data_IF_823701944540
#
_entry.id   IF_823701944540
#
_cell.length_a   1.000
_cell.length_b   1.000
_cell.length_c   1.000
_cell.angle_alpha   90.00
_cell.angle_beta   90.00
_cell.angle_gamma   90.00
#
_symmetry.space_group_name_H-M   'P 1'
#
loop_
_entity.id
_entity.type
_entity.pdbx_description
1 polymer ?
#
# COMPACT_ATOMS: atom_id res chain seq x y z
N UNK A 1 -7.25 -19.59 -20.35
CA UNK A 1 -6.25 -18.58 -19.36
C UNK A 1 -5.21 -18.36 -20.33
N UNK A 2 -4.03 -19.10 -20.99
CA UNK A 2 -3.49 -18.41 -22.24
C UNK A 2 -3.76 -18.24 -23.00
N UNK A 3 -4.69 -18.12 -23.49
CA UNK A 3 -5.70 -17.51 -24.86
C UNK A 3 -6.20 -16.06 -24.88
N UNK A 4 -6.85 -15.71 -23.42
CA UNK A 4 -7.17 -14.11 -22.56
C UNK A 4 -5.74 -13.33 -22.66
N UNK A 5 -4.91 -13.89 -22.54
CA UNK A 5 -3.76 -13.07 -22.31
C UNK A 5 -2.79 -12.72 -23.46
N UNK A 6 -3.42 -13.89 -25.09
CA UNK A 6 -2.92 -13.37 -26.29
C UNK A 6 -3.39 -12.55 -27.31
N UNK A 7 -4.84 -12.53 -27.18
CA UNK A 7 -5.57 -11.71 -28.02
C UNK A 7 -5.80 -10.43 -27.98
N UNK A 8 -5.33 -9.98 -27.12
CA UNK A 8 -5.66 -8.52 -26.37
C UNK A 8 -4.16 -7.91 -25.98
N UNK A 9 -3.41 -8.31 -26.29
CA UNK A 9 -1.72 -8.17 -25.63
C UNK A 9 -0.59 -7.75 -26.62
N UNK A 10 -0.57 -8.15 -27.81
CA UNK A 10 0.04 -7.93 -28.64
C UNK A 10 1.06 -6.37 -28.92
N UNK A 11 -0.04 -5.48 -27.90
CA UNK A 11 0.90 -4.09 -28.07
C UNK A 11 1.29 -3.74 -26.21
N UNK A 12 1.53 -4.75 -25.47
CA UNK A 12 1.41 -4.56 -23.71
C UNK A 12 3.19 -4.71 -23.44
N UNK A 13 4.14 -4.87 -24.41
CA UNK A 13 5.47 -4.68 -24.04
C UNK A 13 6.02 -4.82 -25.83
N UNK A 14 6.00 -3.57 -26.74
CA UNK A 14 6.49 -3.56 -27.77
C UNK A 14 8.14 -3.66 -28.28
N UNK A 15 8.47 -3.39 -27.14
CA UNK A 15 10.44 -3.35 -26.79
C UNK A 15 10.49 -4.74 -26.51
N UNK A 16 9.76 -5.53 -26.69
CA UNK A 16 10.54 -7.30 -26.78
C UNK A 16 10.57 -7.39 -27.81
N UNK A 17 10.38 -7.24 -29.32
CA UNK A 17 10.58 -6.90 -30.53
C UNK A 17 11.93 -6.38 -30.44
N UNK A 18 11.84 -5.40 -30.37
CA UNK A 18 13.28 -4.45 -30.38
C UNK A 18 13.89 -4.92 -29.74
N UNK A 19 14.44 -5.54 -28.29
CA UNK A 19 15.31 -6.06 -27.81
C UNK A 19 16.01 -6.82 -28.21
N UNK A 20 15.08 -7.90 -28.67
CA UNK A 20 15.53 -9.15 -29.25
C UNK A 20 16.39 -8.80 -30.82
N UNK A 21 15.80 -8.02 -31.28
CA UNK A 21 16.24 -7.74 -32.94
C UNK A 21 17.65 -7.13 -32.34
N UNK A 22 17.46 -6.07 -31.55
CA UNK A 22 18.55 -5.04 -30.94
C UNK A 22 20.12 -6.02 -30.60
N UNK A 23 19.65 -7.68 -29.72
CA UNK A 23 20.79 -7.95 -29.32
C UNK A 23 20.78 -9.18 -30.81
N UNK A 24 20.31 -9.40 -31.38
CA UNK A 24 20.15 -10.47 -32.39
C UNK A 24 21.25 -9.80 -33.61
N UNK A 25 20.82 -8.86 -34.12
CA UNK A 25 21.99 -7.74 -34.89
C UNK A 25 22.95 -7.24 -34.05
N UNK A 26 23.18 -7.04 -33.20
CA UNK A 26 24.98 -6.98 -32.29
C UNK A 26 25.70 -8.08 -32.62
N UNK A 27 24.48 -9.18 -32.30
CA UNK A 27 25.33 -10.85 -32.56
C UNK A 27 25.56 -10.90 -33.77
N UNK A 28 24.49 -10.43 -34.74
CA UNK A 28 24.97 -10.87 -36.24
C UNK A 28 26.40 -9.68 -37.04
N UNK A 29 27.10 -8.78 -36.12
CA UNK A 29 28.18 -8.07 -36.46
C UNK A 29 29.03 -8.90 -36.95
N UNK A 30 30.47 -9.02 -37.95
CA UNK A 30 30.95 -9.99 -38.57
C UNK A 30 32.39 -9.43 -37.86
N UNK A 31 32.58 -8.34 -36.62
CA UNK A 31 33.33 -7.76 -36.17
C UNK A 31 33.69 -7.82 -34.96
N UNK A 32 35.09 -8.05 -34.35
CA UNK A 32 35.39 -8.55 -33.22
C UNK A 32 34.68 -7.81 -32.36
N UNK A 33 34.15 -8.41 -30.99
CA UNK A 33 33.29 -7.56 -30.03
C UNK A 33 34.69 -7.54 -29.06
N UNK A 34 34.71 -6.47 -28.13
CA UNK A 34 35.07 -6.54 -27.15
C UNK A 34 34.40 -6.38 -26.08
N UNK A 35 34.67 -6.68 -24.87
CA UNK A 35 33.93 -6.35 -23.84
C UNK A 35 33.18 -5.16 -23.48
N UNK A 36 34.24 -4.08 -23.63
CA UNK A 36 33.28 -2.51 -23.77
C UNK A 36 31.96 -2.57 -24.36
N UNK A 37 31.65 -3.04 -25.80
CA UNK A 37 30.73 -3.38 -26.18
C UNK A 37 29.72 -3.71 -25.95
N UNK A 38 29.76 -5.30 -25.23
CA UNK A 38 29.01 -5.77 -24.41
C UNK A 38 28.50 -5.24 -23.09
N UNK A 39 29.28 -4.29 -22.45
CA UNK A 39 29.08 -3.33 -21.54
C UNK A 39 28.44 -2.69 -21.72
N UNK A 40 28.21 -1.78 -23.11
CA UNK A 40 28.00 -0.75 -23.62
C UNK A 40 25.83 -1.46 -24.38
N UNK A 41 25.94 -2.46 -24.57
CA UNK A 41 24.90 -3.07 -24.94
C UNK A 41 24.00 -3.50 -23.68
N UNK A 42 24.34 -3.97 -22.60
CA UNK A 42 23.67 -4.08 -21.08
C UNK A 42 23.15 -2.58 -20.61
N UNK A 43 24.11 -1.69 -20.32
CA UNK A 43 23.69 -0.33 -20.03
C UNK A 43 22.90 0.00 -20.56
N UNK A 44 22.89 0.08 -22.16
CA UNK A 44 21.52 0.33 -23.09
C UNK A 44 20.34 -0.23 -22.71
N UNK A 45 19.80 -1.53 -22.77
CA UNK A 45 18.67 -2.62 -22.28
C UNK A 45 18.52 -2.04 -20.99
N UNK A 46 19.42 -1.90 -20.00
CA UNK A 46 19.15 -2.01 -18.61
C UNK A 46 18.77 0.04 -18.79
N UNK A 47 18.98 0.68 -18.84
CA UNK A 47 18.62 2.55 -19.24
C UNK A 47 17.14 2.28 -19.66
N UNK A 48 16.73 1.47 -20.36
CA UNK A 48 15.79 1.84 -21.52
C UNK A 48 14.32 0.87 -20.93
N UNK A 49 15.09 -0.37 -20.01
CA UNK A 49 13.62 -0.75 -18.83
C UNK A 49 13.33 -0.32 -17.53
N UNK A 50 14.46 0.49 -17.14
CA UNK A 50 13.70 1.48 -16.03
C UNK A 50 13.25 3.01 -16.24
N UNK A 51 13.61 3.60 -17.75
CA UNK A 51 12.74 4.59 -17.90
C UNK A 51 11.11 3.80 -18.71
N UNK A 52 11.45 2.77 -19.00
CA UNK A 52 10.12 1.68 -19.08
C UNK A 52 8.95 1.83 -17.64
N UNK A 53 9.78 1.21 -16.78
CA UNK A 53 8.79 1.26 -15.21
C UNK A 53 8.52 2.59 -14.85
N UNK A 54 9.18 3.52 -15.36
CA UNK A 54 9.39 5.12 -14.73
C UNK A 54 8.03 5.52 -15.34
N UNK A 55 7.58 5.07 -16.54
CA UNK A 55 6.96 5.50 -17.57
C UNK A 55 5.38 5.05 -16.96
N UNK A 56 5.65 3.77 -16.59
CA UNK A 56 4.53 3.09 -16.32
C UNK A 56 3.61 3.77 -14.67
N UNK A 57 4.28 4.44 -14.05
CA UNK A 57 4.00 4.71 -13.15
C UNK A 57 4.05 6.14 -13.09
N UNK A 58 4.51 6.96 -13.72
CA UNK A 58 4.42 8.57 -13.81
C UNK A 58 3.15 8.90 -14.04
N UNK A 59 2.06 8.26 -14.33
CA UNK A 59 0.42 8.47 -14.85
C UNK A 59 -0.21 7.97 -13.25
N UNK A 60 0.44 7.95 -12.40
CA UNK A 60 -0.37 7.10 -11.05
C UNK A 60 -0.53 8.46 -10.47
N UNK A 61 -1.80 8.94 -9.95
CA UNK A 61 -1.92 9.45 -8.94
C UNK A 61 -1.68 9.64 -7.69
N UNK A 62 -1.35 10.48 -6.82
CA UNK A 62 -0.66 10.45 -5.67
C UNK A 62 -1.59 9.42 -4.26
N UNK A 63 -0.94 9.30 -3.45
CA UNK A 63 -1.87 8.83 -2.43
C UNK A 63 -2.87 9.82 -1.15
N UNK A 64 -2.41 10.98 -1.18
CA UNK A 64 -2.97 12.27 -1.52
C UNK A 64 -4.27 12.27 -1.55
N UNK A 65 -4.22 11.87 -2.89
CA UNK A 65 -5.41 12.79 -3.95
C UNK A 65 -6.50 11.77 -3.62
N UNK A 66 -6.47 10.35 -3.07
CA UNK A 66 -7.46 9.34 -2.83
C UNK A 66 -7.91 9.47 -1.35
N UNK A 67 -7.27 9.37 -0.14
CA UNK A 67 -6.99 10.04 0.98
C UNK A 67 -8.20 11.12 1.05
N UNK A 68 -9.43 10.71 2.05
CA UNK A 68 -10.14 12.15 1.94
C UNK A 68 -9.09 13.27 3.32
N UNK A 69 -9.73 14.54 3.28
CA UNK A 69 -9.25 15.11 4.24
C UNK A 69 -9.18 14.74 5.97
N UNK A 70 -8.82 14.98 6.59
CA UNK A 70 -9.13 14.51 8.27
C UNK A 70 -9.52 14.77 8.89
N UNK A 71 -11.02 14.56 9.30
CA UNK A 71 -12.02 15.68 9.61
C UNK A 71 -11.12 16.97 11.11
N UNK A 72 -12.02 17.72 11.40
CA UNK A 72 -11.98 18.78 12.69
C UNK A 72 -12.10 17.57 13.76
N UNK A 73 -10.65 17.61 14.61
CA UNK A 73 -11.13 16.55 15.98
C UNK A 73 -12.11 17.53 16.52
N UNK A 74 -13.21 16.91 17.29
CA UNK A 74 -14.10 17.86 18.07
C UNK A 74 -14.10 16.68 19.22
N UNK A 75 -14.71 16.92 20.19
CA UNK A 75 -15.01 16.19 21.25
C UNK A 75 -16.45 16.23 22.04
N UNK A 76 -16.75 14.86 22.42
CA UNK A 76 -18.26 14.47 22.60
C UNK A 76 -18.89 15.81 23.24
N UNK A 77 -20.11 15.45 22.83
CA UNK A 77 -21.43 16.51 23.08
C UNK A 77 -22.57 16.02 23.64
N UNK A 78 -22.42 15.75 25.34
CA UNK A 78 -23.99 15.02 25.62
C UNK A 78 -25.17 16.38 25.58
N UNK A 79 -25.98 15.28 24.76
CA UNK A 79 -27.15 16.52 24.56
C UNK A 79 -27.57 17.31 25.76
N UNK A 80 -27.50 18.21 25.92
CA UNK A 80 -28.86 19.17 26.84
C UNK A 80 -29.63 20.02 26.11
N UNK A 81 -30.95 19.25 26.02
CA UNK A 81 -31.54 20.10 24.95
C UNK A 81 -31.39 20.13 23.59
N UNK A 82 -32.49 19.72 22.85
CA UNK A 82 -32.67 20.03 21.48
C UNK A 82 -32.80 21.38 21.11
N UNK A 83 -31.32 21.82 21.03
CA UNK A 83 -31.50 22.88 19.42
C UNK A 83 -31.12 22.41 17.91
N UNK A 84 -32.48 22.49 17.39
CA UNK A 84 -32.11 22.33 16.02
C UNK A 84 -31.53 23.35 15.66
N UNK A 85 -30.13 23.32 15.51
CA UNK A 85 -29.14 24.25 14.99
C UNK A 85 -29.46 23.07 13.31
N UNK A 86 -29.78 24.22 12.27
CA UNK A 86 -30.19 23.77 10.68
C UNK A 86 -28.22 22.86 10.20
N UNK A 87 -28.86 21.91 10.04
CA UNK A 87 -27.65 21.26 9.17
C UNK A 87 -27.22 22.32 8.20
N UNK A 88 -26.20 22.91 8.69
CA UNK A 88 -25.26 23.89 7.51
C UNK A 88 -24.45 22.23 6.90
N UNK A 89 -24.92 21.45 6.00
CA UNK A 89 -24.22 20.85 5.18
C UNK A 89 -23.11 21.68 4.72
N UNK A 90 -21.55 21.70 5.47
CA UNK A 90 -20.47 22.17 5.10
C UNK A 90 -20.12 21.29 3.56
N UNK A 91 -20.97 21.69 2.60
CA UNK A 91 -20.20 21.18 1.10
C UNK A 91 -18.77 21.09 1.65
N UNK A 92 -18.25 20.09 1.34
CA UNK A 92 -16.91 19.48 1.53
C UNK A 92 -16.34 20.42 0.28
N UNK A 93 -15.59 21.18 0.73
CA UNK A 93 -14.67 22.33 -0.36
C UNK A 93 -14.04 21.42 -1.40
N UNK A 94 -13.80 19.70 -1.06
CA UNK A 94 -12.56 19.38 -1.63
C UNK A 94 -13.02 18.01 -1.96
N UNK A 95 -14.27 17.75 -2.59
CA UNK A 95 -14.40 17.06 -3.74
C UNK A 95 -13.42 16.92 -4.67
N UNK A 96 -12.37 14.98 -5.19
CA UNK A 96 -11.28 15.79 -5.91
C UNK A 96 -11.73 16.44 -7.16
N UNK A 97 -11.01 17.41 -7.81
CA UNK A 97 -11.58 17.99 -8.47
C UNK A 97 -12.33 17.03 -9.89
N UNK A 98 -13.10 17.52 -10.81
CA UNK A 98 -13.72 16.58 -11.90
C UNK A 98 -12.92 15.58 -12.24
N UNK A 99 -11.77 16.31 -12.66
CA UNK A 99 -10.42 16.16 -13.54
C UNK A 99 -9.41 15.19 -13.43
N UNK A 100 -9.45 15.33 -11.77
CA UNK A 100 -9.04 14.27 -11.27
C UNK A 100 -9.76 13.06 -10.95
N UNK A 101 -10.86 13.25 -10.69
CA UNK A 101 -11.71 11.95 -10.36
C UNK A 101 -12.04 11.18 -11.46
N UNK A 102 -11.95 11.96 -12.72
CA UNK A 102 -11.78 11.00 -14.04
C UNK A 102 -10.67 10.64 -14.40
N UNK A 103 -9.83 10.80 -13.82
CA UNK A 103 -8.13 9.84 -14.12
C UNK A 103 -8.19 8.95 -13.16
N UNK A 104 -8.98 9.00 -11.85
CA UNK A 104 -8.43 8.04 -11.10
C UNK A 104 -9.81 6.61 -11.39
N UNK A 105 -10.86 7.11 -11.75
CA UNK A 105 -11.76 6.59 -12.07
C UNK A 105 -11.37 5.75 -13.66
N UNK A 106 -10.89 6.31 -14.24
CA UNK A 106 -9.60 5.56 -15.57
C UNK A 106 -9.08 4.54 -15.58
N UNK A 107 -8.33 4.38 -14.21
CA UNK A 107 -7.16 3.35 -13.45
C UNK A 107 -8.07 2.68 -12.55
N UNK A 108 -9.24 1.73 -13.50
CA UNK A 108 -9.56 0.37 -12.90
C UNK A 108 -8.85 -0.59 -12.12
N UNK A 109 -9.36 -1.19 -11.55
CA UNK A 109 -8.39 -2.34 -10.64
C UNK A 109 -7.97 -3.51 -11.79
N UNK A 110 -8.97 -3.76 -12.70
CA UNK A 110 -8.43 -4.81 -13.79
C UNK A 110 -7.37 -3.94 -14.55
N UNK A 111 -7.14 -2.74 -14.78
CA UNK A 111 -6.08 -1.65 -15.77
C UNK A 111 -5.07 -2.10 -14.68
N UNK A 112 -4.94 -1.65 -13.63
CA UNK A 112 -3.54 -1.93 -12.36
C UNK A 112 -3.39 -3.20 -12.54
N UNK A 113 -3.91 -4.57 -12.44
CA UNK A 113 -3.50 -5.17 -12.36
C UNK A 113 -2.64 -6.23 -13.54
N UNK A 114 -3.11 -5.47 -14.45
CA UNK A 114 -2.76 -5.44 -16.21
C UNK A 114 -1.15 -4.81 -16.55
N UNK A 115 -1.02 -3.75 -15.63
CA UNK A 115 0.40 -3.20 -15.32
C UNK A 115 0.66 -3.97 -14.48
N UNK A 116 0.23 -4.34 -13.57
CA UNK A 116 1.66 -5.20 -12.24
C UNK A 116 1.86 -6.68 -13.10
N UNK A 117 1.20 -7.19 -13.75
CA UNK A 117 1.62 -8.86 -15.02
C UNK A 117 2.46 -7.85 -16.42
N UNK A 118 2.50 -6.73 -16.44
CA UNK A 118 3.33 -6.25 -17.84
C UNK A 118 4.79 -6.17 -17.19
N UNK A 119 4.63 -5.65 -15.76
CA UNK A 119 6.01 -5.79 -14.72
C UNK A 119 6.48 -6.37 -14.64
N UNK A 120 5.75 -7.60 -14.34
CA UNK A 120 6.05 -8.89 -14.00
C UNK A 120 6.86 -10.08 -15.48
N UNK A 121 6.34 -9.21 -16.36
CA UNK A 121 6.21 -10.12 -17.18
C UNK A 121 7.74 -9.51 -17.78
N UNK A 122 7.83 -8.08 -17.89
CA UNK A 122 9.19 -7.56 -18.13
C UNK A 122 10.17 -8.06 -17.21
N UNK A 123 10.23 -8.43 -16.30
CA UNK A 123 11.42 -8.70 -15.19
C UNK A 123 12.07 -10.42 -15.52
N UNK A 124 10.56 -10.75 -16.10
CA UNK A 124 11.16 -12.49 -16.67
C UNK A 124 11.65 -12.32 -18.08
N UNK A 125 11.45 -11.70 -18.78
CA UNK A 125 11.89 -11.20 -19.84
C UNK A 125 13.62 -11.32 -19.87
N UNK A 126 13.97 -9.98 -18.93
CA UNK A 126 15.39 -9.09 -18.91
C UNK A 126 15.87 -10.53 -18.38
N UNK A 127 15.72 -11.60 -17.49
CA UNK A 127 16.22 -12.96 -17.17
C UNK A 127 16.81 -13.16 -18.13
N UNK A 128 15.76 -13.70 -19.27
CA UNK A 128 15.93 -14.48 -20.36
C UNK A 128 16.97 -14.15 -21.04
N UNK A 129 16.76 -12.74 -21.05
CA UNK A 129 17.82 -11.79 -22.55
C UNK A 129 19.15 -12.03 -21.78
N UNK A 130 19.45 -11.70 -20.44
CA UNK A 130 20.16 -11.95 -19.90
C UNK A 130 21.13 -13.28 -20.15
N UNK A 131 20.67 -14.35 -19.95
CA UNK A 131 21.03 -15.60 -20.45
C UNK A 131 21.36 -15.65 -21.68
N UNK A 132 20.64 -15.26 -22.76
CA UNK A 132 20.70 -15.22 -24.20
C UNK A 132 21.96 -14.63 -24.19
N UNK A 133 22.01 -13.00 -23.86
CA UNK A 133 23.59 -12.49 -24.16
C UNK A 133 24.49 -13.27 -23.81
N UNK A 134 24.70 -13.85 -22.47
CA UNK A 134 25.80 -15.30 -21.84
C UNK A 134 25.87 -16.01 -22.64
N UNK A 135 24.94 -16.45 -23.30
CA UNK A 135 25.31 -18.14 -23.70
C UNK A 135 25.99 -17.39 -25.38
N UNK A 136 25.46 -16.79 -26.21
CA UNK A 136 26.27 -16.04 -27.13
C UNK A 136 27.61 -15.45 -27.36
N UNK A 137 27.49 -14.79 -25.81
CA UNK A 137 29.00 -14.00 -26.10
C UNK A 137 29.80 -15.57 -25.59
N UNK A 138 29.63 -16.30 -25.10
CA UNK A 138 30.33 -17.58 -24.86
C UNK A 138 30.81 -18.35 -25.78
N UNK A 139 29.49 -18.71 -26.75
CA UNK A 139 29.67 -18.92 -27.84
C UNK A 139 30.46 -18.49 -29.19
N UNK A 140 30.93 -17.14 -29.37
CA UNK A 140 31.97 -16.18 -30.15
C UNK A 140 33.13 -16.11 -29.28
N UNK A 141 33.66 -16.69 -27.86
CA UNK A 141 35.07 -16.59 -27.58
C UNK A 141 35.78 -18.16 -27.37
N UNK A 142 35.75 -18.64 -28.86
CA UNK A 142 37.00 -19.86 -29.04
C UNK A 142 37.88 -19.85 -28.38
N UNK A 143 38.28 -18.96 -28.68
CA UNK A 143 40.16 -19.00 -28.95
C UNK A 143 40.94 -18.59 -27.75
N UNK A 144 40.24 -17.52 -25.80
CA UNK A 144 41.21 -17.43 -25.14
C UNK A 144 41.11 -18.41 -23.99
N UNK A 145 41.10 -19.79 -23.93
CA UNK A 145 41.26 -20.26 -23.29
C UNK A 145 42.41 -21.47 -23.24
N UNK A 146 43.38 -20.66 -23.72
CA UNK A 146 44.87 -21.71 -24.37
C UNK A 146 45.90 -21.26 -23.70
N UNK A 147 45.60 -19.55 -23.19
CA UNK A 147 46.73 -18.79 -22.83
C UNK A 147 47.11 -18.19 -21.53
N UNK A 148 46.26 -17.94 -20.66
CA UNK A 148 45.80 -17.63 -19.75
C UNK A 148 45.91 -19.12 -17.99
N UNK A 149 46.67 -20.04 -17.64
CA UNK A 149 47.01 -20.53 -16.65
C UNK A 149 47.93 -20.72 -15.82
N UNK A 150 48.42 -19.10 -15.85
CA UNK A 150 49.08 -18.52 -15.08
C UNK A 150 48.79 -16.88 -14.36
N UNK A 151 48.89 -16.98 -13.10
CA UNK A 151 48.70 -15.32 -12.63
C UNK A 151 48.03 -14.02 -13.27
N UNK A 152 46.65 -14.06 -12.46
CA UNK A 152 46.27 -12.88 -12.06
C UNK A 152 45.06 -12.78 -11.37
N UNK A 153 45.05 -13.26 -9.90
CA UNK A 153 43.94 -13.34 -8.64
C UNK A 153 42.98 -12.29 -8.29
N UNK A 154 43.39 -10.55 -9.11
CA UNK A 154 43.07 -9.64 -8.65
C UNK A 154 42.43 -8.90 -10.27
N UNK A 155 41.81 -9.26 -11.21
CA UNK A 155 41.16 -8.80 -11.83
C UNK A 155 39.85 -9.06 -11.62
N UNK A 156 38.81 -8.09 -11.31
CA UNK A 156 37.57 -8.38 -11.02
C UNK A 156 36.78 -8.69 -12.42
N UNK A 157 36.74 -10.54 -12.84
CA UNK A 157 36.14 -10.98 -13.86
C UNK A 157 34.75 -10.37 -13.69
N UNK A 158 34.57 -9.65 -14.87
CA UNK A 158 32.40 -8.84 -15.15
C UNK A 158 31.53 -9.95 -14.44
N UNK A 159 30.90 -9.37 -13.11
CA UNK A 159 30.42 -10.81 -12.94
C UNK A 159 29.12 -10.45 -13.41
N UNK A 160 28.51 -11.72 -13.68
CA UNK A 160 27.33 -11.84 -14.44
C UNK A 160 25.92 -11.68 -13.46
N UNK A 161 27.08 -11.32 -11.78
CA UNK A 161 25.73 -10.98 -10.33
C UNK A 161 25.08 -9.67 -10.61
N UNK A 162 25.73 -8.60 -11.40
CA UNK A 162 25.26 -7.29 -11.22
C UNK A 162 24.37 -6.46 -12.64
N UNK A 163 24.40 -7.34 -13.68
CA UNK A 163 23.97 -7.12 -15.03
C UNK A 163 22.20 -6.66 -15.24
N UNK A 164 21.94 -5.34 -15.25
CA UNK A 164 20.28 -5.08 -14.75
C UNK A 164 19.73 -4.84 -14.04
N UNK A 165 20.55 -4.80 -12.95
CA UNK A 165 20.16 -4.72 -11.51
C UNK A 165 19.86 -2.79 -11.47
N UNK A 166 19.78 -1.97 -12.31
CA UNK A 166 19.53 -1.01 -12.02
C UNK A 166 17.63 -1.22 -13.04
N UNK A 167 17.48 -1.36 -13.79
CA UNK A 167 16.04 -2.09 -13.92
C UNK A 167 15.22 -3.23 -12.91
N UNK A 168 15.79 -4.02 -12.77
CA UNK A 168 15.55 -4.71 -11.48
C UNK A 168 14.66 -4.01 -10.83
N UNK A 169 16.02 -3.29 -10.25
CA UNK A 169 15.28 -2.34 -8.78
C UNK A 169 13.91 -1.66 -8.92
N UNK A 170 14.19 -0.93 -10.36
CA UNK A 170 13.46 0.31 -10.48
C UNK A 170 11.86 -0.44 -11.37
N UNK A 171 11.89 -1.52 -11.43
CA UNK A 171 10.64 -2.45 -12.28
C UNK A 171 9.78 -2.94 -10.55
N UNK A 172 10.99 -3.51 -9.68
CA UNK A 172 10.51 -3.74 -8.38
C UNK A 172 9.75 -2.65 -7.67
N UNK A 173 10.16 -1.46 -7.64
CA UNK A 173 9.80 -0.07 -6.86
C UNK A 173 8.50 0.13 -7.37
N UNK A 174 8.17 0.15 -9.35
CA UNK A 174 7.18 0.23 -9.58
C UNK A 174 5.98 -0.80 -9.18
N UNK A 175 6.34 -1.78 -9.12
CA UNK A 175 5.51 -3.27 -8.73
C UNK A 175 4.67 -2.64 -7.32
N UNK A 176 5.91 -2.63 -6.63
CA UNK A 176 5.05 -1.89 -4.73
C UNK A 176 4.46 -0.39 -5.01
N UNK A 177 4.93 0.14 -5.80
CA UNK A 177 3.83 1.58 -5.70
C UNK A 177 2.77 1.39 -6.89
N UNK A 178 2.91 0.42 -7.69
CA UNK A 178 1.17 0.24 -8.18
C UNK A 178 0.32 -0.77 -6.53
N UNK A 179 1.33 -1.91 -6.03
CA UNK A 179 0.42 -2.15 -5.20
C UNK A 179 0.20 -1.42 -4.69
N UNK A 180 0.70 -0.44 -3.56
CA UNK A 180 0.34 0.07 -2.68
C UNK A 180 -1.13 1.23 -3.05
N UNK A 181 -0.89 1.78 -4.22
CA UNK A 181 -1.88 2.46 -4.77
C UNK A 181 -3.42 1.90 -5.23
N UNK A 182 -2.82 0.45 -5.68
CA UNK A 182 -4.31 -0.02 -5.74
C UNK A 182 -4.97 -0.67 -4.36
N UNK A 183 -4.05 -0.72 -3.13
CA UNK A 183 -5.12 -1.53 -2.04
C UNK A 183 -5.61 -0.28 -1.46
N UNK A 184 -4.64 1.58 -1.74
CA UNK A 184 -4.91 2.29 -0.64
C UNK A 184 -6.50 3.00 -2.06
N UNK A 185 -6.40 2.81 -3.17
CA UNK A 185 -7.62 3.55 -3.97
C UNK A 185 -8.50 2.43 -3.41
N UNK A 186 -8.70 1.13 -3.78
CA UNK A 186 -9.85 0.46 -3.04
C UNK A 186 -10.22 0.28 -1.43
N UNK A 187 -9.70 0.87 -0.83
CA UNK A 187 -9.92 1.35 0.53
C UNK A 187 -10.60 2.78 0.50
N UNK A 188 -9.79 3.51 0.02
CA UNK A 188 -10.12 5.43 0.02
C UNK A 188 -11.25 5.74 -0.70
N UNK A 189 -11.46 4.91 -1.66
CA UNK A 189 -11.94 5.14 -3.04
C UNK A 189 -13.07 4.95 -3.60
N UNK A 190 -13.04 3.15 -3.69
CA UNK A 190 -14.24 2.08 -3.91
C UNK A 190 -14.85 2.12 -3.08
N UNK A 191 -14.21 1.56 -1.94
CA UNK A 191 -15.15 1.07 -0.36
C UNK A 191 -15.26 2.51 0.23
N UNK A 192 -15.18 3.03 0.00
CA UNK A 192 -15.13 4.62 0.93
C UNK A 192 -16.44 4.86 1.81
N UNK A 193 -17.44 4.28 1.14
CA UNK A 193 -18.69 4.38 1.60
C UNK A 193 -18.89 3.54 2.77
N UNK A 194 -18.37 2.13 2.52
CA UNK A 194 -18.74 0.85 3.41
C UNK A 194 -17.73 1.34 4.76
N UNK A 195 -16.85 1.86 4.32
CA UNK A 195 -15.19 1.54 5.19
C UNK A 195 -15.21 2.90 6.04
N UNK A 196 -14.88 4.28 5.44
CA UNK A 196 -14.54 5.33 5.83
C UNK A 196 -15.41 5.75 6.08
N UNK A 197 -16.86 6.19 5.86
CA UNK A 197 -18.38 6.53 6.21
C UNK A 197 -18.85 5.99 6.95
N UNK A 198 -18.92 4.76 7.03
CA UNK A 198 -20.40 4.00 7.39
C UNK A 198 -19.98 3.29 8.87
N UNK A 199 -18.43 2.38 8.64
CA UNK A 199 -18.11 1.42 9.44
C UNK A 199 -18.17 2.16 10.87
N UNK A 200 -18.79 1.39 12.18
CA UNK A 200 -18.93 2.26 13.18
C UNK A 200 -19.77 3.61 13.87
N UNK A 201 -20.73 3.52 12.77
CA UNK A 201 -21.55 4.80 12.72
C UNK A 201 -22.99 4.37 12.74
N UNK A 202 -23.51 4.70 13.58
CA UNK A 202 -23.85 5.53 14.59
C UNK A 202 -23.08 4.95 16.16
N UNK A 203 -23.11 3.90 15.71
CA UNK A 203 -21.70 3.21 17.30
C UNK A 203 -21.74 1.91 16.43
N UNK A 204 -20.90 1.42 17.32
CA UNK A 204 -19.90 -0.22 16.64
C UNK A 204 -20.76 -1.28 16.63
N UNK A 205 -22.09 -1.71 18.08
CA UNK A 205 -23.06 -2.77 18.12
C UNK A 205 -23.84 -2.38 16.74
N UNK A 206 -24.54 -1.44 16.11
CA UNK A 206 -25.10 -0.80 14.62
C UNK A 206 -24.56 -1.10 13.56
N UNK A 207 -22.77 -1.08 13.48
CA UNK A 207 -22.36 -0.94 12.11
C UNK A 207 -20.92 -1.49 12.32
N UNK A 208 -20.80 -2.76 12.25
CA UNK A 208 -19.51 -3.81 12.30
C UNK A 208 -19.09 -3.42 10.89
N UNK A 209 -17.74 -4.73 11.32
CA UNK A 209 -16.87 -5.11 10.53
C UNK A 209 -17.75 -6.12 9.03
N UNK A 210 -18.34 -6.98 9.89
CA UNK A 210 -18.81 -7.58 9.02
C UNK A 210 -20.05 -6.85 7.54
N UNK A 211 -20.21 -5.85 7.11
CA UNK A 211 -20.92 -5.27 6.77
C UNK A 211 -19.78 -4.99 5.56
N UNK A 212 -18.85 -4.74 5.76
CA UNK A 212 -17.73 -4.62 5.20
C UNK A 212 -17.17 -5.63 4.50
N UNK A 213 -17.12 -6.63 4.67
CA UNK A 213 -16.88 -8.13 4.46
C UNK A 213 -16.90 -8.77 3.17
N UNK A 214 -18.11 -8.62 2.52
CA UNK A 214 -18.69 -8.77 1.30
C UNK A 214 -18.35 -7.84 0.21
N UNK A 215 -18.34 -6.54 0.30
CA UNK A 215 -17.64 -5.73 -0.46
C UNK A 215 -15.97 -5.86 -0.43
N UNK A 216 -15.60 -6.02 0.19
CA UNK A 216 -13.79 -6.29 0.66
C UNK A 216 -13.68 -7.53 -0.07
N UNK A 217 -14.28 -8.62 0.11
CA UNK A 217 -14.23 -10.20 -0.95
C UNK A 217 -14.26 -10.18 -2.07
N UNK A 218 -15.75 -9.14 -2.79
CA UNK A 218 -15.88 -8.88 -4.00
C UNK A 218 -14.34 -8.61 -4.65
N UNK A 219 -14.03 -6.97 -3.94
CA UNK A 219 -12.68 -6.51 -4.65
C UNK A 219 -11.35 -7.55 -4.56
N UNK A 220 -11.39 -7.92 -3.75
CA UNK A 220 -9.89 -8.95 -3.61
C UNK A 220 -10.03 -10.38 -4.70
N UNK A 221 -11.32 -11.05 -4.89
CA UNK A 221 -11.80 -12.15 -5.84
C UNK A 221 -11.11 -11.55 -6.95
N UNK A 222 -12.01 -9.98 -7.87
CA UNK A 222 -11.85 -9.31 -8.69
C UNK A 222 -10.13 -9.27 -9.26
N UNK A 223 -9.35 -8.72 -8.16
CA UNK A 223 -8.07 -8.43 -8.29
C UNK A 223 -7.16 -9.95 -8.08
N UNK A 224 -7.22 -10.82 -7.34
CA UNK A 224 -6.77 -12.12 -7.97
C UNK A 224 -7.25 -13.09 -9.03
N UNK A 225 -8.18 -12.72 -9.62
CA UNK A 225 -8.96 -13.31 -10.82
C UNK A 225 -7.89 -12.88 -11.52
N UNK A 226 -6.83 -11.86 -12.28
CA UNK A 226 -6.34 -11.37 -12.87
C UNK A 226 -5.09 -11.22 -12.78
N UNK A 227 -4.45 -10.73 -11.25
CA UNK A 227 -2.89 -11.05 -11.23
C UNK A 227 -2.50 -12.60 -11.09
N UNK A 228 -1.40 -12.47 -11.61
CA UNK A 228 -0.21 -13.86 -11.78
C UNK A 228 -0.16 -13.94 -10.37
N UNK A 229 0.51 -15.40 -10.39
CA UNK A 229 0.69 -15.89 -9.09
C UNK A 229 1.68 -15.57 -8.72
N UNK A 230 2.41 -14.99 -9.20
CA UNK A 230 4.33 -14.95 -7.90
C UNK A 230 3.57 -13.10 -7.26
N UNK A 231 2.57 -12.40 -7.87
CA UNK A 231 2.40 -11.17 -7.45
C UNK A 231 1.27 -10.76 -6.51
N UNK A 232 0.53 -12.39 -6.05
CA UNK A 232 -0.69 -12.59 -5.36
C UNK A 232 -0.15 -11.97 -3.36
N UNK A 233 0.55 -12.39 -2.97
CA UNK A 233 0.97 -12.02 -1.79
C UNK A 233 1.80 -10.53 -1.57
N UNK A 234 2.16 -10.17 -2.45
CA UNK A 234 1.76 -8.66 -2.82
C UNK A 234 1.34 -7.72 -3.06
N UNK A 235 0.66 -8.00 -3.36
CA UNK A 235 -0.90 -7.08 -4.25
C UNK A 235 -2.01 -7.41 -2.75
N UNK A 236 -1.80 -8.78 -2.43
CA UNK A 236 -3.12 -8.45 -1.09
C UNK A 236 -2.41 -8.28 0.23
N UNK A 237 -0.69 -8.20 0.67
CA UNK A 237 -0.17 -7.68 1.23
C UNK A 237 -0.72 -5.67 1.45
N UNK A 238 -0.73 -5.70 0.44
CA UNK A 238 -0.90 -3.90 0.52
C UNK A 238 -2.35 -3.46 0.41
N UNK A 239 -3.46 -4.56 -0.17
CA UNK A 239 -4.70 -4.35 0.17
C UNK A 239 -4.91 -4.83 1.47
N UNK A 240 -4.26 -5.79 2.51
CA UNK A 240 -4.37 -5.32 4.16
C UNK A 240 -3.71 -4.19 4.88
N UNK A 241 -2.99 -3.90 4.29
CA UNK A 241 -1.96 -2.79 4.63
C UNK A 241 -3.15 -1.53 4.42
N UNK A 242 -3.43 -1.02 3.20
CA UNK A 242 -4.63 0.32 3.29
C UNK A 242 -6.12 -0.43 4.27
N UNK A 243 -6.30 -1.50 4.16
CA UNK A 243 -7.69 -2.11 4.89
C UNK A 243 -7.11 -1.43 6.75
N UNK A 244 -5.95 -1.65 7.07
CA UNK A 244 -5.35 -1.73 8.19
C UNK A 244 -5.66 -0.09 8.36
N UNK A 245 -4.83 0.82 7.74
CA UNK A 245 -4.77 2.53 7.97
C UNK A 245 -6.31 2.72 7.34
N UNK A 246 -7.03 2.27 7.05
CA UNK A 246 -8.78 2.53 6.93
C UNK A 246 -9.20 2.89 8.22
N UNK A 247 -9.22 1.46 8.54
CA UNK A 247 -9.53 0.61 10.24
C UNK A 247 -9.10 2.12 11.75
N UNK A 248 -7.79 2.37 11.25
CA UNK A 248 -6.91 3.24 11.74
C UNK A 248 -7.41 4.58 11.70
N UNK A 249 -7.51 5.01 10.88
CA UNK A 249 -8.57 6.21 9.98
C UNK A 249 -10.17 6.31 10.73
N UNK A 250 -10.83 5.46 10.85
CA UNK A 250 -12.28 5.27 11.79
C UNK A 250 -11.96 5.33 12.79
N UNK A 251 -11.12 4.86 13.52
CA UNK A 251 -11.11 5.05 15.15
C UNK A 251 -10.39 6.18 15.09
N UNK A 252 -9.39 6.81 15.02
CA UNK A 252 -8.32 7.55 15.44
C UNK A 252 -8.77 9.18 14.73
N UNK A 253 -9.30 9.41 14.00
CA UNK A 253 -9.69 10.48 13.03
C UNK A 253 -11.17 10.22 12.12
N UNK A 254 -11.96 9.80 12.45
CA UNK A 254 -13.50 8.85 11.98
C UNK A 254 -14.26 10.11 12.10
N UNK A 255 -13.87 11.51 12.63
CA UNK A 255 -15.12 12.64 12.57
C UNK A 255 -16.12 12.42 13.82
N UNK A 256 -16.71 13.29 14.35
CA UNK A 256 -17.97 13.75 15.29
C UNK A 256 -18.76 12.46 15.72
N UNK A 257 -19.29 11.80 14.32
CA UNK A 257 -20.46 10.68 14.70
C UNK A 257 -20.20 9.59 14.80
N UNK A 258 -19.13 9.30 15.44
CA UNK A 258 -18.19 8.02 16.05
C UNK A 258 -17.64 7.88 17.11
N UNK A 259 -18.73 7.75 18.21
CA UNK A 259 -18.23 7.92 19.65
C UNK A 259 -18.34 6.33 20.37
N UNK A 260 -16.95 6.07 20.84
CA UNK A 260 -16.60 4.64 21.43
C UNK A 260 -17.26 4.79 22.67
N UNK A 261 -17.48 4.34 23.46
CA UNK A 261 -17.46 3.59 25.07
C UNK A 261 -16.38 2.27 25.45
N UNK A 262 -16.44 2.34 26.69
CA UNK A 262 -15.30 0.94 27.11
C UNK A 262 -16.07 -0.27 26.59
N UNK A 263 -17.68 -0.32 26.68
CA UNK A 263 -18.01 -1.51 26.40
C UNK A 263 -17.72 -1.64 24.84
N UNK A 264 -17.30 -1.19 24.41
CA UNK A 264 -17.58 -1.54 22.81
C UNK A 264 -15.93 -1.85 22.47
N UNK A 265 -15.33 -2.14 23.45
CA UNK A 265 -13.61 -3.00 22.81
C UNK A 265 -13.67 -4.07 22.90
N UNK A 266 -14.30 -4.99 22.95
CA UNK A 266 -14.76 -6.31 23.23
C UNK A 266 -15.30 -6.50 21.72
N UNK A 267 -16.31 -5.74 20.89
CA UNK A 267 -16.30 -5.90 19.68
C UNK A 267 -15.57 -5.29 18.25
N UNK A 268 -14.86 -4.36 19.15
CA UNK A 268 -13.41 -4.15 18.05
C UNK A 268 -12.13 -4.73 18.29
N UNK A 269 -12.08 -5.66 19.08
CA UNK A 269 -11.22 -6.85 19.51
C UNK A 269 -11.67 -7.73 18.86
N UNK A 270 -12.91 -8.13 18.14
CA UNK A 270 -13.41 -9.29 17.75
C UNK A 270 -13.77 -9.12 16.42
N UNK A 271 -14.09 -7.38 16.04
CA UNK A 271 -13.89 -7.47 14.23
C UNK A 271 -12.44 -7.23 13.82
N UNK A 272 -11.52 -6.94 14.74
CA UNK A 272 -9.84 -7.04 14.11
C UNK A 272 -9.82 -8.14 14.27
N UNK A 273 -10.39 -9.35 15.27
CA UNK A 273 -10.00 -11.07 14.61
C UNK A 273 -10.34 -11.88 13.49
N UNK A 274 -11.45 -10.79 13.19
CA UNK A 274 -12.72 -11.11 11.84
C UNK A 274 -11.59 -10.61 10.85
N UNK A 275 -11.27 -9.77 10.45
CA UNK A 275 -10.42 -8.79 9.38
C UNK A 275 -9.01 -9.63 9.04
N UNK A 276 -8.68 -10.27 10.56
CA UNK A 276 -7.49 -10.76 10.40
C UNK A 276 -7.67 -12.85 10.01
N UNK A 277 -8.32 -13.01 10.21
CA UNK A 277 -8.61 -14.13 9.98
C UNK A 277 -9.23 -13.94 8.43
N UNK A 278 -9.99 -12.94 7.72
CA UNK A 278 -10.16 -13.03 6.43
C UNK A 278 -9.13 -13.14 5.22
N UNK A 279 -8.05 -12.12 5.90
CA UNK A 279 -6.84 -12.16 5.01
C UNK A 279 -5.99 -13.21 5.33
N UNK A 280 -5.83 -14.34 6.18
CA UNK A 280 -5.24 -15.78 6.39
C UNK A 280 -5.71 -16.86 5.78
N UNK A 281 -7.34 -16.56 5.54
CA UNK A 281 -8.30 -17.37 5.15
C UNK A 281 -7.54 -18.91 4.82
N UNK A 282 -7.97 -19.46 6.14
CA UNK A 282 -7.93 -20.74 6.71
C UNK A 282 -6.73 -21.23 6.64
N UNK A 283 -5.01 -20.37 6.19
CA UNK A 283 -3.98 -20.67 5.37
C UNK A 283 -4.14 -20.92 3.47
N UNK A 284 -4.84 -20.33 2.86
CA UNK A 284 -5.13 -20.43 1.83
C UNK A 284 -4.72 -18.82 1.01
N UNK A 285 -4.99 -17.82 2.28
CA UNK A 285 -4.36 -16.83 2.45
C UNK A 285 -3.70 -16.23 1.95
N UNK A 286 -2.75 -15.04 3.02
CA UNK A 286 -1.25 -14.34 3.14
C UNK A 286 -0.94 -15.43 4.54
N UNK A 287 0.74 -15.57 4.01
CA UNK A 287 1.07 -16.02 5.81
C UNK A 287 0.47 -15.39 7.02
N UNK A 288 0.29 -16.61 7.79
CA UNK A 288 0.20 -15.60 9.68
C UNK A 288 0.92 -14.97 9.88
N UNK A 289 2.63 -15.10 9.67
CA UNK A 289 3.29 -14.06 10.46
C UNK A 289 3.19 -13.06 9.46
N UNK A 290 2.82 -12.60 8.69
CA UNK A 290 2.74 -11.61 7.49
C UNK A 290 1.33 -10.31 8.38
N UNK A 291 0.77 -11.10 8.44
CA UNK A 291 -0.86 -10.67 9.15
C UNK A 291 -0.77 -10.19 10.24
N UNK A 292 -0.09 -10.96 11.24
CA UNK A 292 -0.02 -10.99 12.37
C UNK A 292 0.98 -9.71 13.02
N UNK A 293 1.99 -9.17 12.35
CA UNK A 293 2.82 -8.31 12.46
C UNK A 293 2.50 -6.80 11.49
N UNK A 294 1.54 -7.17 10.71
CA UNK A 294 0.80 -5.91 10.16
C UNK A 294 -0.32 -5.37 11.14
N UNK A 295 -1.29 -6.21 11.69
CA UNK A 295 -2.39 -6.47 12.93
C UNK A 295 -1.85 -5.63 13.92
N UNK A 296 -0.74 -5.47 14.84
CA UNK A 296 0.42 -5.51 15.51
C UNK A 296 -0.21 -3.83 16.10
N UNK A 297 0.10 -3.27 15.29
CA UNK A 297 0.04 -1.48 15.33
C UNK A 297 -1.69 -1.51 15.42
N UNK A 298 -2.50 -1.95 15.10
CA UNK A 298 -4.03 -1.37 14.80
C UNK A 298 -4.35 -2.18 16.20
N UNK A 299 -4.19 -3.19 16.64
CA UNK A 299 -4.38 -3.73 17.78
C UNK A 299 -3.61 -3.54 19.09
N UNK A 300 -3.11 -2.54 19.19
CA UNK A 300 -2.53 -1.97 20.32
C UNK A 300 -3.42 -0.60 20.34
N UNK A 301 -4.00 0.17 19.24
CA UNK A 301 -5.11 0.99 19.30
C UNK A 301 -6.19 0.76 19.50
N UNK A 302 -6.90 -0.62 19.12
CA UNK A 302 -8.03 -1.85 19.67
C UNK A 302 -8.02 -1.29 21.08
N UNK A 303 -6.75 -2.00 21.70
CA UNK A 303 -6.65 -2.23 23.19
C UNK A 303 -6.68 -0.86 23.92
N UNK A 304 -6.72 0.24 23.38
CA UNK A 304 -6.70 1.59 24.08
C UNK A 304 -8.13 2.30 24.30
N UNK A 305 -9.29 1.39 23.45
CA UNK A 305 -10.39 1.30 24.30
C UNK A 305 -11.18 0.81 25.03
N UNK A 306 -10.11 -0.20 25.58
CA UNK A 306 -10.51 -0.58 26.84
C UNK A 306 -10.22 0.07 28.11
N UNK A 307 -9.39 0.88 27.82
CA UNK A 307 -8.80 1.30 28.98
C UNK A 307 -9.54 2.53 29.80
N UNK A 308 -10.04 2.89 30.90
CA UNK A 308 -10.99 3.74 31.35
C UNK A 308 -10.29 5.16 31.36
N UNK A 309 -11.46 5.96 31.61
CA UNK A 309 -11.11 7.72 31.31
C UNK A 309 -9.60 8.15 31.55
N UNK A 310 -9.78 7.76 32.87
CA UNK A 310 -8.43 8.38 33.88
C UNK A 310 -7.33 7.80 33.60
N UNK A 311 -7.16 6.30 32.99
CA UNK A 311 -6.05 5.74 32.87
C UNK A 311 -5.53 6.60 31.48
N UNK A 312 -6.25 6.65 30.77
CA UNK A 312 -5.49 7.55 29.20
C UNK A 312 -5.44 9.03 29.12
N UNK A 313 -6.13 9.67 30.30
CA UNK A 313 -5.83 11.10 30.62
C UNK A 313 -4.45 11.21 31.68
N UNK A 314 -4.49 10.46 32.45
CA UNK A 314 -2.89 10.48 33.16
C UNK A 314 -1.75 9.77 32.92
N UNK A 315 -2.16 8.86 31.68
CA UNK A 315 -0.96 8.20 30.35
C UNK A 315 -0.91 9.69 29.52
N UNK A 316 -2.06 9.94 29.25
CA UNK A 316 -1.18 11.55 28.12
C UNK A 316 -0.68 12.53 28.84
N UNK A 317 -1.13 12.86 30.01
CA UNK A 317 -0.38 13.85 30.92
C UNK A 317 0.94 13.25 31.33
N UNK A 318 1.11 12.04 31.56
CA UNK A 318 2.33 11.68 31.77
C UNK A 318 3.60 12.05 30.35
N UNK A 319 2.91 11.51 29.37
CA UNK A 319 3.29 11.83 27.68
C UNK A 319 3.74 12.64 27.71
N UNK A 320 3.19 13.59 27.95
CA UNK A 320 3.12 15.47 27.62
C UNK A 320 4.41 15.46 28.43
N UNK A 321 4.85 15.64 29.17
CA UNK A 321 6.13 15.43 29.82
C UNK A 321 7.24 15.02 29.11
N UNK A 322 7.10 13.76 28.44
CA UNK A 322 8.39 13.01 27.77
C UNK A 322 8.39 13.36 26.32
N UNK A 323 7.47 14.39 25.69
CA UNK A 323 7.34 14.80 24.39
C UNK A 323 8.68 15.53 23.70
N UNK A 324 9.90 15.92 24.47
CA UNK A 324 11.12 15.99 24.43
C UNK A 324 12.00 14.65 23.80
N UNK A 325 11.27 13.62 24.39
CA UNK A 325 12.42 12.52 24.04
C UNK A 325 11.48 11.21 23.00
N UNK A 326 10.54 11.63 22.67
CA UNK A 326 9.77 11.01 21.82
C UNK A 326 9.39 9.20 22.14
N UNK A 327 9.40 9.30 23.62
CA UNK A 327 9.20 7.86 24.41
C UNK A 327 7.31 7.96 24.32
N UNK A 328 6.96 6.28 24.04
CA UNK A 328 6.24 5.79 24.28
C UNK A 328 5.48 5.82 25.44
N UNK A 329 4.51 6.09 25.96
CA UNK A 329 3.55 6.37 27.18
C UNK A 329 3.55 4.74 27.89
N UNK A 330 2.90 4.80 28.76
CA UNK A 330 3.21 3.46 30.27
C UNK A 330 2.11 2.15 28.91
N UNK A 331 0.64 3.35 28.14
CA UNK A 331 0.16 2.23 28.11
C UNK A 331 0.51 2.09 26.29
N UNK A 332 1.50 2.40 25.90
CA UNK A 332 2.76 2.00 24.69
C UNK A 332 2.34 2.76 23.61
N UNK A 333 1.34 4.00 24.15
CA UNK A 333 1.00 4.88 22.51
C UNK A 333 1.19 6.23 22.56
N UNK A 334 1.85 6.96 21.54
CA UNK A 334 2.10 8.32 21.49
C UNK A 334 0.91 9.40 22.16
N UNK A 335 1.19 10.54 22.48
CA UNK A 335 0.48 11.67 22.74
C UNK A 335 -0.82 11.85 22.05
N UNK A 336 -0.49 11.79 20.07
CA UNK A 336 -1.31 12.30 19.29
C UNK A 336 -2.35 11.32 19.33
N UNK A 337 -1.86 9.84 19.53
CA UNK A 337 -2.77 8.97 19.82
C UNK A 337 -4.18 8.63 20.83
N UNK A 338 -3.54 8.79 21.79
CA UNK A 338 -4.31 8.88 23.26
C UNK A 338 -4.88 10.31 22.98
N UNK A 339 -4.65 11.37 22.48
CA UNK A 339 -5.53 12.65 22.34
C UNK A 339 -6.65 12.62 21.01
N UNK A 340 -5.93 11.56 20.37
CA UNK A 340 -7.81 11.20 19.27
C UNK A 340 -8.66 10.03 19.88
N UNK A 341 -7.90 8.94 20.45
CA UNK A 341 -8.71 8.49 21.29
C UNK A 341 -9.86 8.37 21.87
N UNK A 342 -9.36 9.76 23.10
CA UNK A 342 -10.26 10.13 24.28
C UNK A 342 -11.09 11.48 23.60
N UNK A 343 -10.78 12.11 21.91
CA UNK A 343 -11.85 12.64 21.32
C UNK A 343 -12.99 11.65 20.55
N UNK A 344 -13.10 11.10 20.78
CA UNK A 344 -13.87 10.31 20.23
C UNK A 344 -14.48 9.50 21.42
N UNK A 345 -14.34 9.54 22.54
CA UNK A 345 -14.78 8.94 23.97
C UNK A 345 -16.05 9.23 24.38
N UNK A 346 -17.14 8.58 24.38
CA UNK A 346 -18.28 9.24 24.90
C UNK A 346 -18.91 9.79 25.87
N UNK A 347 -17.99 10.41 26.98
CA UNK A 347 -18.44 10.48 27.87
C UNK A 347 -18.10 12.09 28.59
N UNK A 348 -18.34 12.59 29.66
CA UNK A 348 -18.15 13.71 30.36
C UNK A 348 -16.88 14.02 30.84
N UNK A 349 -16.12 13.09 31.20
CA UNK A 349 -14.59 13.19 31.77
C UNK A 349 -13.65 13.78 30.71
N UNK A 350 -13.65 12.82 30.10
CA UNK A 350 -12.70 12.89 28.27
C UNK A 350 -13.19 14.67 27.77
N UNK A 351 -14.06 15.04 27.74
CA UNK A 351 -14.86 15.61 26.99
C UNK A 351 -14.63 17.32 28.14
N UNK A 352 -14.44 17.09 29.34
CA UNK A 352 -14.31 18.13 30.19
C UNK A 352 -12.95 18.76 29.86
N UNK A 353 -11.62 17.11 30.25
CA UNK A 353 -10.57 16.94 29.77
C UNK A 353 -9.84 17.90 29.08
N UNK A 354 -10.54 17.86 27.54
CA UNK A 354 -10.08 18.00 26.41
C UNK A 354 -10.57 19.83 25.77
N UNK A 355 -11.54 20.15 26.70
CA UNK A 355 -11.86 21.65 26.74
C UNK A 355 -10.79 22.48 27.54
N UNK A 356 -10.49 21.79 28.52
CA UNK A 356 -9.65 22.45 29.95
C UNK A 356 -8.56 22.75 29.14
N UNK A 357 -7.75 21.78 28.50
CA UNK A 357 -6.30 21.69 27.87
C UNK A 357 -5.77 21.60 27.16
N UNK A 358 -6.71 21.35 26.12
CA UNK A 358 -6.25 21.17 24.83
C UNK A 358 -7.60 22.50 23.99
N UNK A 359 -8.41 22.94 24.67
CA UNK A 359 -9.69 23.97 23.68
C UNK A 359 -10.08 23.50 22.68
N UNK A 360 -10.41 21.91 22.12
CA UNK A 360 -11.09 21.23 21.83
C UNK A 360 -12.21 21.70 21.52
N UNK A 361 -13.23 22.17 20.28
CA UNK A 361 -14.71 22.49 20.22
C UNK A 361 -15.56 21.60 20.45
N UNK A 362 -16.80 21.41 20.82
CA UNK A 362 -17.69 19.95 20.79
C UNK A 362 -18.23 20.09 19.31
N UNK A 363 -18.31 18.56 19.27
CA UNK A 363 -19.06 18.06 17.92
C UNK A 363 -19.87 19.12 17.83
N UNK A 364 -20.67 19.30 16.60
CA UNK A 364 -21.94 19.64 15.77
C UNK A 364 -23.03 18.57 15.35
N UNK A 365 -22.49 17.25 15.34
CA UNK A 365 -22.96 16.34 14.93
C UNK A 365 -24.06 15.86 15.63
#
# INVERSE_FOLDING_TARGET
MVSYLTSNNTDVFPCKHLFVQTVDQFFDLKVPMRPTELSGLFRGVDNAFQVFANRVIDKLATKEDLIPPVPILTRYRKEVGIKAFVKKELFDPRLPDERRSTEINFRTTPTLCVQLNTLHYAISQLNKLEDSIWERWTKKQPRQKLIKKSMDEKSKSFTQKDTFDGSRKDINAAIDRICEFTGTKIIFWDLREPIIDNLYKPSVSLSRFEAVYEPLDTELSQLCAIIVEPLRDRIVTSLLQATLDGLLRVLLDGGPSRIFSVGDAKLLEEDLEVLKEFFISGGDGLPRGVVENQVARVRDVVKLYSYETRELIDDLKASGGLEMQGGRSKLGADSKTLLRVLCHRGDSEASQFLKKQYKIPKSSA
#
